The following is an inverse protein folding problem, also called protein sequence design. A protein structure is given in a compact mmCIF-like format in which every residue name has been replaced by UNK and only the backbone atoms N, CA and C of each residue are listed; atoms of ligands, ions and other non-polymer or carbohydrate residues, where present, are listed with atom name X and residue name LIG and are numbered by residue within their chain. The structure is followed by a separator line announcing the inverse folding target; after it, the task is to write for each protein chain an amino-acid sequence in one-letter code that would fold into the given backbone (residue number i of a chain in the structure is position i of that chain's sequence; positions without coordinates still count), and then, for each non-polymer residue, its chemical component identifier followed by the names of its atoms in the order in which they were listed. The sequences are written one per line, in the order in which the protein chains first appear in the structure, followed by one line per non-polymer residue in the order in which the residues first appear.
data_IF_071856728651
#
_entry.id   IF_071856728651
#
_cell.length_a   1.000
_cell.length_b   1.000
_cell.length_c   1.000
_cell.angle_alpha   90.00
_cell.angle_beta   90.00
_cell.angle_gamma   90.00
#
_symmetry.space_group_name_H-M   'P 1'
#
loop_
_entity.id
_entity.type
_entity.pdbx_description
1 polymer ?
#
# COMPACT_ATOMS: atom_id res chain seq x y z
N UNK A 1 13.66 15.52 5.84
CA UNK A 1 14.56 14.10 5.38
C UNK A 1 13.11 13.15 5.25
N UNK A 2 13.52 12.56 4.42
CA UNK A 2 12.70 11.44 3.94
C UNK A 2 12.76 10.43 4.65
N UNK A 3 11.81 10.06 5.56
CA UNK A 3 11.80 8.46 5.78
C UNK A 3 12.10 7.29 5.27
N UNK A 4 12.69 6.47 6.04
CA UNK A 4 12.92 5.33 5.17
C UNK A 4 11.88 4.27 5.24
N UNK A 5 12.16 3.07 4.66
CA UNK A 5 10.79 2.06 4.42
C UNK A 5 10.40 1.27 5.91
N UNK A 6 11.92 1.15 6.37
CA UNK A 6 11.77 0.55 8.06
C UNK A 6 10.70 1.70 8.96
N UNK A 7 11.28 2.97 8.86
CA UNK A 7 10.62 3.54 9.73
C UNK A 7 8.98 4.15 9.21
N UNK A 8 8.74 3.94 7.98
CA UNK A 8 7.39 4.12 7.36
C UNK A 8 6.86 2.51 7.89
N UNK A 9 7.16 1.28 7.64
CA UNK A 9 6.98 0.23 8.26
C UNK A 9 6.27 0.64 10.02
N UNK A 10 7.10 0.57 10.26
CA UNK A 10 6.96 1.05 11.74
C UNK A 10 5.97 1.96 12.15
N UNK A 11 5.50 2.79 11.49
CA UNK A 11 5.12 3.75 11.75
C UNK A 11 2.73 3.29 11.07
N UNK A 12 2.82 2.36 10.88
CA UNK A 12 1.91 1.41 10.16
C UNK A 12 1.42 1.04 11.33
N UNK A 13 -0.05 0.94 11.01
CA UNK A 13 -1.02 0.18 12.38
C UNK A 13 -0.57 -1.43 11.71
N UNK A 14 -1.24 -1.85 12.77
CA UNK A 14 -1.24 -3.49 11.60
C UNK A 14 -2.15 -3.81 10.84
N UNK A 15 -3.86 -2.88 10.81
CA UNK A 15 -4.91 -2.95 9.74
C UNK A 15 -3.93 -2.39 8.83
N UNK A 16 -3.20 -1.80 8.39
CA UNK A 16 -2.62 -0.86 7.17
C UNK A 16 -1.60 -2.06 7.00
N UNK A 17 -0.51 -3.10 7.36
CA UNK A 17 0.14 -3.83 7.44
C UNK A 17 -0.45 -4.88 6.79
N UNK A 18 -1.18 -5.30 7.25
CA UNK A 18 -2.00 -6.40 6.74
C UNK A 18 -2.91 -6.09 5.28
N UNK A 19 -3.12 -4.52 5.36
CA UNK A 19 -4.24 -4.60 3.94
C UNK A 19 -2.98 -4.50 2.96
N UNK A 20 -1.76 -3.70 3.23
CA UNK A 20 -0.86 -3.63 2.16
C UNK A 20 0.02 -5.42 1.89
N UNK A 21 -0.03 -5.88 2.80
CA UNK A 21 0.38 -7.72 2.32
C UNK A 21 -1.09 -8.14 1.09
N UNK A 22 -2.08 -8.07 2.11
CA UNK A 22 -2.98 -8.80 1.01
C UNK A 22 -3.51 -7.58 0.11
N UNK A 23 -2.70 -6.79 -0.40
CA UNK A 23 -3.33 -6.04 -1.96
C UNK A 23 -3.37 -7.18 -2.75
N UNK A 24 -4.36 -6.35 -3.64
CA UNK A 24 -4.97 -7.61 -4.65
C UNK A 24 -4.31 -6.64 -5.74
N UNK A 25 -3.88 -7.79 -6.90
CA UNK A 25 -3.14 -6.78 -8.68
C UNK A 25 -4.42 -7.02 -9.55
N UNK A 26 -4.85 -5.41 -9.95
CA UNK A 26 -6.16 -5.79 -10.84
C UNK A 26 -5.44 -5.01 -11.85
N UNK A 27 -6.46 -4.57 -13.03
CA UNK A 27 -5.63 -3.97 -14.39
C UNK A 27 -6.38 -2.99 -14.60
N UNK A 28 -6.27 -2.17 -15.13
CA UNK A 28 -6.80 -1.25 -15.15
C UNK A 28 -8.00 -0.94 -16.78
N UNK A 29 -9.12 -0.54 -17.17
CA UNK A 29 -9.96 -0.92 -18.04
C UNK A 29 -8.89 0.60 -19.53
N UNK A 30 -8.65 1.19 -18.47
CA UNK A 30 -7.82 2.14 -19.84
C UNK A 30 -6.91 1.51 -19.68
N UNK A 31 -5.98 1.46 -21.32
CA UNK A 31 -4.52 0.95 -21.59
C UNK A 31 -3.89 -0.33 -21.22
N UNK A 32 -4.63 -0.82 -19.93
CA UNK A 32 -4.41 -2.24 -19.80
C UNK A 32 -2.89 -2.06 -18.59
N UNK A 33 -2.77 -1.66 -18.14
CA UNK A 33 -1.81 -1.14 -16.77
C UNK A 33 -1.57 -1.70 -15.61
N UNK A 34 -0.91 -2.66 -14.97
CA UNK A 34 -1.36 -3.45 -13.69
C UNK A 34 -1.00 -2.68 -12.94
N UNK A 35 -1.84 -2.70 -11.90
CA UNK A 35 -1.46 -2.06 -10.14
C UNK A 35 -2.12 -2.39 -9.33
N UNK A 36 -1.63 -2.35 -8.31
CA UNK A 36 -2.07 -3.13 -6.82
C UNK A 36 -3.18 -2.07 -6.01
N UNK A 37 -4.32 -2.71 -5.66
CA UNK A 37 -5.34 -2.11 -5.13
C UNK A 37 -5.02 -2.71 -3.52
N UNK A 38 -4.90 -1.60 -2.14
CA UNK A 38 -5.58 -1.97 -0.88
C UNK A 38 -6.70 -1.59 -0.44
N UNK A 39 -7.33 -2.44 1.37
CA UNK A 39 -8.83 -2.26 1.01
C UNK A 39 -8.38 -0.80 1.85
N UNK A 40 -9.47 0.00 2.06
CA UNK A 40 -9.23 1.72 2.88
C UNK A 40 -9.64 0.76 4.35
N UNK A 41 -8.55 1.36 5.20
CA UNK A 41 -8.16 1.55 6.55
C UNK A 41 -9.27 2.30 7.35
N UNK A 42 -9.88 2.34 8.29
CA UNK A 42 -9.72 3.40 9.32
C UNK A 42 -9.36 4.56 9.26
N UNK A 43 -7.64 3.98 9.54
CA UNK A 43 -6.58 5.12 9.33
C UNK A 43 -6.53 5.95 8.14
N UNK A 44 -5.78 7.23 8.17
CA UNK A 44 -5.31 7.45 7.23
C UNK A 44 -4.22 6.94 6.90
N UNK A 45 -3.56 6.61 5.54
CA UNK A 45 -2.43 5.94 5.05
C UNK A 45 -0.89 7.46 5.36
N UNK A 46 0.09 6.76 5.70
CA UNK A 46 0.84 8.29 5.68
C UNK A 46 1.39 8.29 4.38
N UNK A 47 1.44 9.79 4.18
CA UNK A 47 1.85 10.36 3.05
C UNK A 47 2.78 9.82 1.80
N UNK A 48 2.05 9.49 0.97
CA UNK A 48 2.53 8.66 -0.73
C UNK A 48 2.64 7.19 -0.09
N UNK A 49 2.12 6.74 0.38
CA UNK A 49 1.94 4.70 0.41
C UNK A 49 0.89 4.58 -0.20
N UNK A 50 0.09 5.12 -0.20
CA UNK A 50 -1.36 4.80 -1.19
C UNK A 50 -2.07 5.99 -1.98
N UNK A 51 -3.09 5.81 -2.80
CA UNK A 51 -3.80 6.84 -3.27
C UNK A 51 -4.95 6.37 -3.43
N UNK A 52 -5.88 7.81 -3.76
CA UNK A 52 -7.66 7.37 -3.59
C UNK A 52 -7.55 6.61 -4.65
N UNK A 53 -8.37 6.03 -5.19
CA UNK A 53 -9.25 5.32 -5.74
C UNK A 53 -10.50 4.93 -6.09
N UNK A 54 -10.90 4.12 -4.93
CA UNK A 54 -12.51 4.23 -4.71
C UNK A 54 -12.59 4.46 -3.25
N UNK A 55 -14.38 4.73 -2.30
CA UNK A 55 -14.50 4.39 -1.26
C UNK A 55 -14.35 3.30 -0.76
N UNK A 56 -13.85 1.95 -1.21
CA UNK A 56 -13.80 0.78 -0.85
C UNK A 56 -12.12 0.61 -0.65
N UNK A 57 -11.29 1.32 -1.44
CA UNK A 57 -9.99 0.39 -2.05
C UNK A 57 -8.99 1.73 -2.71
N UNK A 58 -7.82 1.49 -2.28
CA UNK A 58 -7.52 2.87 -2.73
C UNK A 58 -6.22 2.28 -3.76
N UNK A 59 -5.31 2.50 -4.27
CA UNK A 59 -4.42 1.77 -5.21
C UNK A 59 -2.49 2.35 -4.67
N UNK A 60 -2.04 1.61 -4.31
CA UNK A 60 -0.01 1.39 -3.72
C UNK A 60 0.30 2.45 -4.97
N UNK A 61 1.10 3.47 -4.10
CA UNK A 61 2.27 4.20 -5.30
C UNK A 61 3.50 3.21 -5.28
N UNK A 62 4.31 3.42 -6.09
CA UNK A 62 5.62 3.00 -5.82
C UNK A 62 6.09 3.06 -4.50
N UNK A 63 6.02 3.82 -3.88
CA UNK A 63 6.29 4.01 -2.78
C UNK A 63 5.64 2.92 -1.41
N UNK A 64 4.52 1.96 -1.77
CA UNK A 64 3.70 1.56 -0.47
C UNK A 64 3.97 -0.02 -1.65
N UNK A 65 4.05 -0.05 -2.55
CA UNK A 65 4.87 -1.07 -3.39
C UNK A 65 6.01 -1.86 -3.01
N UNK A 66 7.29 -1.01 -2.61
CA UNK A 66 8.60 -1.11 -2.11
C UNK A 66 8.37 -1.33 -0.46
N UNK A 67 7.31 -0.50 0.13
CA UNK A 67 6.69 -1.01 1.49
C UNK A 67 6.54 -2.12 1.44
N UNK A 68 5.45 -2.93 0.79
CA UNK A 68 4.75 -3.85 0.27
C UNK A 68 6.17 -5.15 0.24
N UNK A 69 7.10 -4.89 -0.28
CA UNK A 69 8.09 -5.85 -0.53
C UNK A 69 8.61 -5.95 0.92
N UNK A 70 9.20 -4.83 1.31
CA UNK A 70 10.01 -5.20 2.43
C UNK A 70 9.22 -5.79 3.58
N UNK A 71 8.03 -6.03 3.35
CA UNK A 71 7.02 -6.26 5.11
C UNK A 71 7.01 -7.70 4.32
N UNK A 72 7.13 -8.22 2.97
CA UNK A 72 6.66 -9.80 3.17
C UNK A 72 8.20 -10.19 3.14
N UNK A 73 9.35 -9.99 2.98
CA UNK A 73 10.40 -10.38 3.48
C UNK A 73 10.74 -10.14 4.79
N UNK A 74 9.96 -9.53 5.82
CA UNK A 74 10.24 -9.58 7.14
C UNK A 74 8.82 -10.06 7.67
N UNK A 75 8.10 -10.18 7.45
CA UNK A 75 6.87 -11.38 8.08
C UNK A 75 6.28 -12.17 7.22
N UNK A 76 6.70 -12.57 6.33
CA UNK A 76 6.39 -13.76 5.70
C UNK A 76 7.30 -14.92 6.17
#
# INVERSE_FOLDING_TARGET
MTPTIEELARGLTEAQKRAVLEASDMMSNHDGYPFMTVAVTSDPWPAGIAQFLTLKSDRLTPLGLTLRAYLEKTHG
#
